data_IF_962073196297
#
_entry.id   IF_962073196297
#
_cell.length_a   1.000
_cell.length_b   1.000
_cell.length_c   1.000
_cell.angle_alpha   90.00
_cell.angle_beta   90.00
_cell.angle_gamma   90.00
#
_symmetry.space_group_name_H-M   'P 1'
#
loop_
_entity.id
_entity.type
_entity.pdbx_description
1 polymer ?
#
# COMPACT_ATOMS: atom_id res chain seq x y z
N UNK A 1 -38.65 -7.44 -22.31
CA UNK A 1 -37.12 -6.23 -21.63
C UNK A 1 -37.91 -5.46 -20.33
N UNK A 2 -37.29 -5.01 -18.93
CA UNK A 2 -37.83 -4.00 -18.74
C UNK A 2 -37.24 -2.67 -19.00
N UNK A 3 -38.53 -1.76 -18.96
CA UNK A 3 -38.06 0.00 -19.57
C UNK A 3 -36.97 0.35 -19.19
N UNK A 4 -36.82 0.22 -17.54
CA UNK A 4 -35.70 0.33 -17.29
C UNK A 4 -34.54 -0.36 -17.28
N UNK A 5 -33.24 0.38 -17.10
CA UNK A 5 -31.92 -0.70 -16.58
C UNK A 5 -31.84 -1.07 -14.98
N UNK A 6 -31.55 -1.64 -14.82
CA UNK A 6 -31.49 -2.36 -13.30
C UNK A 6 -30.24 -1.88 -12.11
N UNK A 7 -29.95 -0.32 -13.17
CA UNK A 7 -28.55 0.09 -12.42
C UNK A 7 -28.45 1.66 -13.41
N UNK A 8 -28.00 2.40 -12.07
CA UNK A 8 -27.51 4.23 -12.95
C UNK A 8 -25.94 3.81 -13.16
N UNK A 9 -26.02 4.47 -14.47
CA UNK A 9 -24.52 4.81 -14.82
C UNK A 9 -24.05 5.57 -14.19
N UNK A 10 -23.28 5.74 -13.65
CA UNK A 10 -21.99 6.48 -13.12
C UNK A 10 -20.86 7.02 -13.76
N UNK A 11 -19.95 6.50 -14.35
CA UNK A 11 -18.64 6.72 -14.90
C UNK A 11 -18.76 6.11 -16.50
N UNK A 12 -18.14 6.73 -17.26
CA UNK A 12 -16.94 5.71 -17.78
C UNK A 12 -15.65 5.35 -17.99
N UNK A 13 -15.09 4.37 -18.31
CA UNK A 13 -13.30 4.52 -18.02
C UNK A 13 -13.16 3.14 -19.15
N UNK A 14 -11.94 3.02 -19.24
CA UNK A 14 -11.19 1.69 -19.72
C UNK A 14 -10.66 1.00 -18.84
N UNK A 15 -10.84 -0.19 -19.35
CA UNK A 15 -9.84 -1.77 -18.40
C UNK A 15 -9.24 -2.44 -19.11
N UNK A 16 -8.79 -3.37 -18.74
CA UNK A 16 -8.56 -4.49 -19.45
C UNK A 16 -9.20 -5.76 -18.94
N UNK A 17 -9.34 -6.79 -20.37
CA UNK A 17 -9.96 -8.39 -19.97
C UNK A 17 -9.07 -9.03 -19.04
N UNK A 18 -9.64 -9.42 -17.85
CA UNK A 18 -8.82 -9.89 -17.06
C UNK A 18 -8.34 -12.09 -17.79
N UNK A 19 -8.43 -12.11 -18.65
CA UNK A 19 -8.56 -13.44 -19.54
C UNK A 19 -6.98 -13.13 -20.24
N UNK A 20 -7.14 -11.82 -21.47
CA UNK A 20 -6.18 -11.59 -22.50
C UNK A 20 -5.21 -10.28 -22.26
N UNK A 21 -5.79 -9.42 -21.02
CA UNK A 21 -5.27 -8.00 -20.81
C UNK A 21 -5.01 -7.50 -21.98
N UNK A 22 -6.24 -7.23 -23.14
CA UNK A 22 -6.49 -6.56 -24.30
C UNK A 22 -7.46 -5.14 -23.08
N UNK A 23 -6.97 -3.90 -23.41
CA UNK A 23 -7.48 -2.56 -23.30
C UNK A 23 -9.03 -2.51 -23.62
N UNK A 24 -10.35 -3.12 -22.76
CA UNK A 24 -11.47 -2.72 -22.75
C UNK A 24 -12.15 -1.55 -22.53
N UNK A 25 -13.30 -1.13 -22.88
CA UNK A 25 -14.32 0.00 -22.59
C UNK A 25 -14.90 -0.92 -21.35
N UNK A 26 -15.08 -0.03 -20.33
CA UNK A 26 -15.78 -0.47 -19.05
C UNK A 26 -16.25 0.71 -18.70
N UNK A 27 -17.65 0.61 -17.75
CA UNK A 27 -18.41 1.49 -17.22
C UNK A 27 -18.74 1.04 -15.42
N UNK A 28 -18.68 2.54 -15.00
CA UNK A 28 -18.93 1.93 -13.59
C UNK A 28 -20.46 2.25 -13.26
N UNK A 29 -21.04 1.68 -12.56
CA UNK A 29 -22.45 1.32 -12.42
C UNK A 29 -22.95 1.10 -10.84
N UNK A 30 -23.31 1.72 -10.68
CA UNK A 30 -24.54 1.92 -9.24
C UNK A 30 -25.41 1.23 -8.79
N UNK A 31 -25.70 -0.50 -8.62
CA UNK A 31 -26.32 -1.32 -8.55
C UNK A 31 -26.52 -1.81 -7.32
N UNK A 32 -27.85 -1.59 -6.68
CA UNK A 32 -28.28 -2.08 -5.36
C UNK A 32 -27.23 -1.62 -4.42
N UNK A 33 -27.49 -0.62 -4.40
CA UNK A 33 -26.36 0.56 -3.46
C UNK A 33 -24.56 -0.34 -3.11
N UNK A 34 -24.37 -0.63 -4.29
CA UNK A 34 -22.95 -1.57 -4.64
C UNK A 34 -22.42 -0.72 -5.93
N UNK A 35 -21.46 -0.41 -6.38
CA UNK A 35 -20.43 0.20 -7.58
C UNK A 35 -19.93 -0.60 -7.56
N UNK A 36 -20.64 -1.11 -9.21
CA UNK A 36 -19.75 -2.39 -10.32
C UNK A 36 -19.01 -1.66 -11.27
N UNK A 37 -17.84 -2.89 -11.54
CA UNK A 37 -17.76 -2.58 -13.07
C UNK A 37 -17.77 -3.57 -14.24
N UNK A 38 -18.85 -2.67 -14.98
CA UNK A 38 -18.91 -3.63 -16.43
C UNK A 38 -18.45 -3.28 -17.04
N UNK A 39 -17.92 -4.50 -17.72
CA UNK A 39 -16.41 -4.49 -18.80
C UNK A 39 -16.37 -5.17 -19.74
N UNK A 40 -16.34 -5.28 -21.11
CA UNK A 40 -16.56 -6.25 -22.31
C UNK A 40 -15.45 -6.33 -23.19
N UNK A 41 -15.27 -7.72 -23.13
CA UNK A 41 -14.19 -8.12 -23.95
C UNK A 41 -14.85 -8.89 -25.11
N UNK A 42 -14.71 -8.25 -26.46
CA UNK A 42 -14.99 -8.86 -27.65
C UNK A 42 -15.03 -10.38 -28.08
N UNK A 43 -13.49 -11.12 -27.58
CA UNK A 43 -13.11 -12.31 -27.10
C UNK A 43 -13.76 -13.01 -26.18
N UNK A 44 -13.97 -12.65 -25.22
CA UNK A 44 -14.15 -12.93 -23.96
C UNK A 44 -15.42 -12.80 -23.00
N UNK A 45 -15.93 -11.81 -23.67
CA UNK A 45 -17.39 -11.16 -23.23
C UNK A 45 -17.59 -10.52 -22.33
N UNK A 46 -18.81 -10.53 -21.47
CA UNK A 46 -19.19 -9.37 -20.60
C UNK A 46 -18.60 -9.67 -19.18
N UNK A 47 -18.12 -8.50 -18.28
CA UNK A 47 -17.15 -8.97 -17.03
C UNK A 47 -18.11 -7.96 -15.89
N UNK A 48 -18.16 -8.44 -14.66
CA UNK A 48 -19.37 -7.27 -13.85
C UNK A 48 -18.39 -7.94 -12.60
N UNK A 49 -17.89 -6.78 -12.20
CA UNK A 49 -16.63 -6.88 -10.72
C UNK A 49 -17.57 -5.98 -10.21
N UNK A 50 -17.14 -6.52 -8.87
CA UNK A 50 -17.63 -5.85 -7.82
C UNK A 50 -16.53 -4.66 -7.09
N UNK A 51 -16.62 -3.02 -7.49
CA UNK A 51 -15.74 -1.96 -6.92
C UNK A 51 -15.59 -1.86 -5.31
N UNK A 52 -16.90 -1.59 -5.24
CA UNK A 52 -17.31 -1.13 -3.50
C UNK A 52 -18.55 -1.12 -2.97
N UNK A 53 -18.65 -1.65 -1.49
CA UNK A 53 -19.51 -2.04 -0.97
C UNK A 53 -20.31 -0.71 0.00
N UNK A 54 -19.88 0.40 -0.88
CA UNK A 54 -20.15 1.59 0.00
C UNK A 54 -20.00 2.75 -1.31
N UNK A 55 -21.59 3.12 -1.62
CA UNK A 55 -21.40 3.91 -2.31
C UNK A 55 -20.85 5.58 -2.24
N UNK A 56 -21.44 5.99 -1.08
CA UNK A 56 -21.04 7.48 -0.65
C UNK A 56 -19.68 7.60 0.16
N UNK A 57 -18.98 6.53 0.08
CA UNK A 57 -17.32 6.16 0.16
C UNK A 57 -17.22 6.12 -0.61
N UNK A 58 -17.31 5.73 -2.19
CA UNK A 58 -16.42 5.63 -3.32
C UNK A 58 -16.98 7.07 -3.77
N UNK A 59 -18.03 7.58 -3.87
CA UNK A 59 -18.07 9.11 -4.39
C UNK A 59 -17.04 9.78 -3.47
N UNK A 60 -17.25 9.89 -2.33
CA UNK A 60 -16.22 10.81 -1.78
C UNK A 60 -15.04 10.48 -1.92
N UNK A 61 -14.35 9.40 -2.43
CA UNK A 61 -12.49 9.76 -3.00
C UNK A 61 -12.00 10.46 -4.11
N UNK A 62 -13.72 11.08 -4.84
CA UNK A 62 -13.47 11.81 -6.10
C UNK A 62 -13.01 13.30 -5.43
N UNK A 63 -13.76 13.69 -4.25
CA UNK A 63 -13.27 14.64 -3.32
C UNK A 63 -12.11 14.51 -3.03
N UNK A 64 -10.97 13.74 -2.62
CA UNK A 64 -10.06 13.58 -2.25
C UNK A 64 -8.77 13.81 -3.31
N UNK A 65 -9.44 13.52 -4.70
CA UNK A 65 -8.19 13.85 -5.37
C UNK A 65 -7.58 15.43 -6.08
N UNK A 66 -6.54 15.31 -5.58
CA UNK A 66 -5.89 16.66 -5.71
C UNK A 66 -4.95 16.32 -6.80
N UNK A 67 -4.78 17.85 -7.17
CA UNK A 67 -3.57 17.71 -8.12
C UNK A 67 -2.23 16.83 -7.94
N UNK A 68 -1.77 16.36 -8.73
CA UNK A 68 -1.07 15.49 -9.43
C UNK A 68 0.46 15.87 -9.03
N UNK A 69 1.14 15.61 -8.23
CA UNK A 69 2.93 15.70 -8.25
C UNK A 69 3.26 14.73 -9.41
N UNK A 70 4.32 15.25 -10.25
CA UNK A 70 4.93 15.01 -11.23
C UNK A 70 6.88 14.83 -10.79
N UNK A 71 7.10 14.01 -11.30
CA UNK A 71 8.28 13.37 -11.35
C UNK A 71 9.26 14.58 -11.97
N UNK A 72 10.63 14.65 -11.33
CA UNK A 72 11.27 15.11 -12.01
C UNK A 72 11.89 15.08 -13.68
N UNK A 73 11.84 13.43 -13.94
CA UNK A 73 12.26 12.77 -14.75
C UNK A 73 11.12 12.15 -15.59
N UNK A 74 10.69 11.66 -16.76
CA UNK A 74 9.96 10.73 -16.81
C UNK A 74 11.15 9.39 -17.35
N UNK A 75 10.61 8.03 -17.41
CA UNK A 75 11.23 6.89 -18.12
C UNK A 75 10.97 6.42 -19.21
N UNK A 76 9.78 6.58 -19.86
CA UNK A 76 8.84 6.18 -21.13
C UNK A 76 8.31 7.36 -21.35
N UNK A 77 8.29 7.62 -23.03
CA UNK A 77 7.03 8.18 -23.92
C UNK A 77 5.69 7.31 -23.74
N UNK A 78 4.86 7.83 -24.25
CA UNK A 78 3.49 7.39 -24.41
C UNK A 78 3.55 7.19 -26.11
N UNK A 79 3.10 6.10 -26.26
CA UNK A 79 3.45 5.81 -27.48
C UNK A 79 2.00 3.95 -28.09
N UNK A 80 2.18 3.34 -27.04
CA UNK A 80 0.80 2.42 -27.24
C UNK A 80 -0.25 2.69 -25.66
N UNK A 81 -0.35 3.71 -24.86
CA UNK A 81 -0.69 4.27 -24.33
C UNK A 81 -1.32 3.15 -22.84
N UNK A 82 -1.61 3.95 -21.78
CA UNK A 82 -1.80 2.81 -20.46
C UNK A 82 -2.71 1.95 -21.03
N UNK A 83 -2.31 0.72 -20.50
CA UNK A 83 -1.12 0.15 -19.45
C UNK A 83 0.49 0.06 -20.11
N UNK A 84 0.44 -0.08 -21.82
CA UNK A 84 1.76 -0.46 -21.81
C UNK A 84 2.72 0.05 -22.17
N UNK A 85 2.79 0.97 -21.86
CA UNK A 85 3.49 2.35 -21.84
C UNK A 85 4.34 2.66 -20.36
N UNK A 86 4.08 1.85 -19.50
CA UNK A 86 4.43 1.77 -18.14
C UNK A 86 6.15 1.87 -17.68
N UNK A 87 6.29 2.32 -16.61
CA UNK A 87 7.53 3.37 -16.41
C UNK A 87 6.50 4.78 -16.02
N UNK A 88 7.28 5.55 -15.40
CA UNK A 88 6.78 7.18 -14.93
C UNK A 88 7.10 7.59 -16.13
N UNK A 89 5.37 7.66 -16.88
CA UNK A 89 5.60 8.01 -18.13
C UNK A 89 4.55 9.32 -18.21
N UNK A 90 4.84 10.41 -18.95
CA UNK A 90 3.72 11.54 -19.20
C UNK A 90 2.60 11.47 -18.75
N UNK A 91 1.83 10.42 -19.05
CA UNK A 91 0.51 10.09 -18.92
C UNK A 91 -0.14 9.51 -17.64
N UNK A 92 1.19 9.48 -16.81
CA UNK A 92 1.26 9.04 -15.61
C UNK A 92 0.88 10.08 -14.20
N UNK A 93 -0.11 10.30 -13.61
CA UNK A 93 -0.51 11.63 -12.53
C UNK A 93 -0.05 11.19 -11.57
N UNK A 94 0.71 10.59 -11.44
CA UNK A 94 1.38 10.90 -9.99
C UNK A 94 2.91 10.77 -9.92
N UNK A 95 3.76 11.41 -9.22
CA UNK A 95 4.98 10.80 -9.07
C UNK A 95 5.23 9.45 -7.41
N UNK A 96 6.21 8.72 -7.62
CA UNK A 96 6.39 7.71 -6.84
C UNK A 96 6.71 8.35 -4.97
N UNK A 97 5.17 8.25 -4.35
CA UNK A 97 5.60 8.41 -2.71
C UNK A 97 6.18 7.32 -2.14
N UNK A 98 5.97 6.05 -2.96
CA UNK A 98 6.69 5.09 -2.27
C UNK A 98 7.54 3.91 -3.35
N UNK A 99 8.71 4.04 -3.48
CA UNK A 99 9.51 2.68 -4.44
C UNK A 99 9.87 1.70 -3.86
N UNK A 100 9.53 0.65 -4.68
CA UNK A 100 10.26 -0.86 -4.42
C UNK A 100 11.31 -0.64 -5.10
N UNK A 101 12.36 -1.39 -4.07
CA UNK A 101 13.97 -2.19 -4.66
C UNK A 101 13.25 -3.62 -4.78
N UNK A 102 13.49 -4.55 -5.45
CA UNK A 102 13.40 -6.01 -5.24
C UNK A 102 14.84 -6.27 -5.40
N UNK A 103 15.68 -6.66 -3.99
CA UNK A 103 17.39 -6.79 -4.56
C UNK A 103 17.64 -8.12 -4.61
N UNK A 104 16.88 -9.26 -4.33
CA UNK A 104 16.61 -10.16 -4.95
C UNK A 104 15.29 -11.09 -5.07
N UNK A 105 15.49 -12.44 -5.86
CA UNK A 105 14.35 -13.24 -6.24
C UNK A 105 14.34 -14.41 -4.99
N UNK A 106 14.74 -15.00 -4.39
CA UNK A 106 15.48 -16.14 -3.50
C UNK A 106 14.06 -15.31 -2.21
N UNK A 107 13.35 -16.40 -1.75
CA UNK A 107 13.08 -16.42 -0.30
C UNK A 107 13.00 -17.87 0.08
N UNK A 108 13.17 -17.82 1.73
CA UNK A 108 13.15 -18.96 2.75
C UNK A 108 11.99 -19.37 2.58
N UNK A 109 10.63 -18.40 2.32
CA UNK A 109 9.61 -19.66 2.04
C UNK A 109 9.30 -19.26 0.78
N UNK A 110 7.88 -20.26 0.80
CA UNK A 110 7.03 -20.99 -1.06
C UNK A 110 5.79 -20.29 -0.60
N UNK A 111 5.24 -18.82 -0.19
CA UNK A 111 4.21 -18.70 -0.10
C UNK A 111 3.14 -19.45 -1.36
N UNK A 112 1.93 -19.57 -1.20
CA UNK A 112 0.63 -19.91 -2.35
C UNK A 112 0.33 -19.04 -3.03
N UNK A 113 0.59 -17.62 -2.29
CA UNK A 113 -0.37 -16.42 -3.10
C UNK A 113 1.07 -15.31 -3.46
N UNK A 114 1.93 -15.64 -3.46
CA UNK A 114 3.09 -14.70 -4.12
C UNK A 114 2.98 -13.84 -5.34
N UNK A 115 3.15 -12.52 -4.91
CA UNK A 115 2.21 -11.48 -6.17
C UNK A 115 3.61 -11.97 -7.57
N UNK A 116 4.77 -12.01 -6.88
CA UNK A 116 6.22 -12.09 -7.82
C UNK A 116 6.75 -13.19 -7.52
N UNK A 117 6.22 -14.33 -7.67
CA UNK A 117 6.26 -15.58 -7.46
C UNK A 117 7.90 -16.50 -7.19
N UNK A 118 8.39 -15.45 -6.03
CA UNK A 118 9.18 -15.90 -5.17
C UNK A 118 9.40 -16.70 -4.83
N UNK A 119 10.55 -17.72 -3.98
CA UNK A 119 10.81 -18.86 -3.23
C UNK A 119 12.48 -19.49 -3.23
N UNK A 120 12.63 -20.71 -2.76
CA UNK A 120 13.88 -21.08 -2.42
C UNK A 120 14.77 -21.03 -3.92
N UNK A 121 13.67 -21.57 -5.29
CA UNK A 121 13.75 -21.99 -6.43
C UNK A 121 14.63 -20.85 -7.28
N UNK A 122 14.20 -19.47 -6.90
CA UNK A 122 14.51 -18.48 -7.23
C UNK A 122 15.77 -18.11 -6.72
N UNK A 123 17.16 -18.32 -6.93
CA UNK A 123 18.18 -18.25 -6.46
C UNK A 123 18.83 -16.62 -6.70
N UNK A 124 18.27 -15.91 -7.64
CA UNK A 124 18.65 -14.91 -8.04
C UNK A 124 19.17 -13.75 -6.85
N UNK A 125 20.30 -12.85 -6.80
CA UNK A 125 20.29 -11.82 -6.14
C UNK A 125 21.47 -10.88 -6.92
N UNK A 126 20.64 -9.50 -6.88
CA UNK A 126 21.01 -8.83 -7.57
C UNK A 126 22.06 -8.04 -7.07
N UNK A 127 23.13 -7.78 -7.68
CA UNK A 127 24.81 -7.25 -7.70
C UNK A 127 24.21 -5.93 -7.08
N UNK A 128 25.14 -5.25 -5.99
CA UNK A 128 25.32 -3.93 -5.42
C UNK A 128 24.89 -3.09 -6.44
N UNK A 129 25.90 -2.91 -7.55
CA UNK A 129 26.26 -1.99 -8.72
C UNK A 129 24.29 -1.97 -9.31
N UNK A 130 23.78 -3.06 -9.29
CA UNK A 130 22.67 -3.02 -10.15
C UNK A 130 21.66 -2.21 -8.97
N UNK A 131 22.05 -2.73 -8.17
CA UNK A 131 21.06 -2.19 -6.72
C UNK A 131 20.92 -0.65 -6.62
N UNK A 132 23.00 -0.32 -6.73
CA UNK A 132 23.13 1.32 -6.67
C UNK A 132 22.73 2.62 -7.85
N UNK A 133 22.20 1.34 -8.88
CA UNK A 133 21.64 1.95 -10.40
C UNK A 133 20.63 1.96 -10.21
N UNK A 134 19.60 1.36 -9.50
CA UNK A 134 18.28 1.13 -9.06
C UNK A 134 17.65 1.90 -8.10
N UNK A 135 18.98 2.96 -7.26
CA UNK A 135 18.61 3.86 -5.95
C UNK A 135 18.94 5.11 -6.68
N UNK A 136 19.88 5.13 -7.62
CA UNK A 136 20.13 6.43 -8.55
C UNK A 136 19.41 7.21 -9.33
N UNK A 137 18.31 5.62 -10.11
CA UNK A 137 17.23 5.89 -10.99
C UNK A 137 15.99 6.55 -10.01
N UNK A 138 15.57 6.08 -8.80
CA UNK A 138 14.71 6.49 -7.92
C UNK A 138 15.35 8.26 -7.45
N UNK A 139 16.39 8.69 -7.19
CA UNK A 139 16.47 9.74 -6.88
C UNK A 139 16.82 10.77 -8.19
N UNK A 140 17.55 10.19 -9.42
CA UNK A 140 16.87 11.15 -10.47
C UNK A 140 15.17 11.47 -10.61
N UNK A 141 14.51 10.70 -10.53
CA UNK A 141 12.95 10.24 -10.59
C UNK A 141 12.51 11.83 -9.70
N UNK A 142 12.69 11.45 -8.13
CA UNK A 142 11.97 12.10 -7.40
C UNK A 142 13.15 13.15 -6.11
N UNK A 143 14.44 13.16 -6.66
CA UNK A 143 15.24 14.30 -6.43
C UNK A 143 15.80 13.73 -4.82
N UNK A 144 14.56 13.94 -3.79
CA UNK A 144 14.94 13.24 -1.70
C UNK A 144 13.06 12.21 -2.11
N UNK A 145 13.23 10.78 -2.43
CA UNK A 145 12.69 10.38 -2.07
C UNK A 145 11.63 10.12 -1.13
N UNK A 146 10.38 10.10 -0.92
CA UNK A 146 9.74 10.02 0.36
C UNK A 146 10.07 8.82 0.92
N UNK A 147 9.84 7.71 0.29
CA UNK A 147 9.96 6.44 0.82
C UNK A 147 10.37 5.43 0.00
N UNK A 148 11.69 4.86 0.24
CA UNK A 148 12.11 3.42 -0.58
C UNK A 148 12.52 1.69 0.72
N UNK A 149 11.59 1.16 -0.12
CA UNK A 149 10.98 0.42 0.39
C UNK A 149 11.69 -1.04 -0.03
N UNK A 150 12.82 -1.55 0.78
CA UNK A 150 14.22 -3.11 -0.37
C UNK A 150 12.88 -4.13 0.29
N UNK A 151 12.66 -4.85 -0.86
CA UNK A 151 12.11 -5.81 -1.38
C UNK A 151 12.62 -7.37 -2.39
N UNK A 152 11.54 -7.88 -2.85
CA UNK A 152 11.89 -8.85 -3.25
C UNK A 152 11.21 -9.93 -2.50
N UNK A 153 12.16 -11.32 -3.09
CA UNK A 153 11.78 -12.39 -1.79
C UNK A 153 11.55 -12.39 -0.74
N UNK A 154 12.76 -12.59 0.33
CA UNK A 154 13.03 -12.44 1.41
C UNK A 154 14.47 -11.38 1.29
N UNK A 155 14.55 -10.07 1.62
CA UNK A 155 15.74 -9.69 1.07
C UNK A 155 16.92 -9.72 2.18
N UNK A 156 16.51 -9.96 3.60
CA UNK A 156 17.09 -10.60 4.26
C UNK A 156 17.85 -11.61 4.27
N UNK A 157 17.92 -12.68 3.24
CA UNK A 157 18.55 -13.58 2.45
C UNK A 157 19.67 -13.28 1.73
N UNK A 158 19.59 -11.85 1.12
CA UNK A 158 20.69 -11.29 0.40
C UNK A 158 22.31 -11.51 1.22
N UNK A 159 23.30 -12.08 0.59
CA UNK A 159 24.50 -11.59 1.22
C UNK A 159 25.28 -10.93 1.79
N UNK A 160 25.05 -9.54 0.99
CA UNK A 160 25.21 -8.51 1.22
C UNK A 160 23.73 -6.95 1.74
N UNK A 161 23.05 -7.85 2.31
CA UNK A 161 22.24 -7.08 3.32
C UNK A 161 22.28 -6.07 3.47
N UNK A 162 23.21 -6.02 4.73
CA UNK A 162 23.66 -4.59 5.69
C UNK A 162 23.97 -3.77 4.59
N UNK A 163 25.11 -3.67 3.25
CA UNK A 163 25.76 -3.31 2.47
C UNK A 163 24.32 -2.88 1.56
N UNK A 164 23.68 -2.93 1.38
CA UNK A 164 22.59 -2.15 0.72
C UNK A 164 22.07 -1.39 1.04
N UNK A 165 21.62 -1.61 2.82
CA UNK A 165 21.09 -0.70 3.38
C UNK A 165 22.32 0.59 3.66
N UNK A 166 23.42 0.30 4.01
CA UNK A 166 24.57 1.19 3.91
C UNK A 166 24.56 1.96 2.77
N UNK A 167 24.45 1.11 1.30
CA UNK A 167 24.25 2.22 0.33
C UNK A 167 23.06 3.20 0.44
N UNK A 168 22.01 2.82 0.93
CA UNK A 168 20.68 3.51 0.88
C UNK A 168 20.96 4.58 1.16
N UNK A 169 21.37 4.90 2.62
CA UNK A 169 21.80 5.34 3.78
C UNK A 169 22.43 6.77 2.99
N UNK A 170 23.74 6.25 1.89
CA UNK A 170 24.35 7.58 1.61
C UNK A 170 23.22 8.14 0.40
N UNK A 171 22.25 7.82 0.13
CA UNK A 171 21.46 8.41 -0.44
C UNK A 171 20.03 9.49 0.29
N UNK A 172 19.73 10.68 -1.00
CA UNK A 172 18.67 11.43 -0.16
C UNK A 172 17.35 10.84 -0.05
N UNK A 173 17.20 9.50 0.65
CA UNK A 173 16.08 8.82 0.98
C UNK A 173 15.32 9.62 2.01
N UNK A 174 14.32 9.75 2.47
CA UNK A 174 13.59 10.11 3.90
C UNK A 174 13.52 9.37 4.65
N UNK A 175 12.55 8.28 4.05
CA UNK A 175 12.75 6.86 4.88
C UNK A 175 12.90 5.34 3.80
N UNK A 176 13.40 4.41 4.71
CA UNK A 176 13.99 3.57 4.49
C UNK A 176 12.90 2.52 5.17
N UNK A 177 12.65 1.68 4.03
CA UNK A 177 11.88 0.65 4.47
C UNK A 177 12.30 -0.52 4.39
N UNK A 178 12.12 -1.80 4.92
CA UNK A 178 12.83 -3.03 4.77
C UNK A 178 11.26 -4.05 4.77
N UNK A 179 10.68 -4.84 3.70
CA UNK A 179 10.14 -5.62 3.79
C UNK A 179 10.89 -7.19 4.51
N UNK A 180 9.95 -7.92 5.06
CA UNK A 180 10.14 -8.97 5.88
C UNK A 180 9.32 -10.09 6.14
N UNK A 181 9.76 -11.40 6.01
CA UNK A 181 8.85 -12.10 6.50
C UNK A 181 9.41 -12.70 8.18
N UNK A 182 10.31 -11.98 8.55
CA UNK A 182 10.90 -12.19 9.93
C UNK A 182 11.29 -13.23 10.64
N UNK A 183 11.66 -13.87 9.57
CA UNK A 183 12.17 -15.19 10.45
C UNK A 183 14.15 -15.33 10.29
N UNK A 184 14.80 -13.92 9.64
CA UNK A 184 16.04 -13.90 10.31
C UNK A 184 15.87 -12.83 11.71
N UNK A 185 14.61 -11.82 11.74
CA UNK A 185 14.76 -11.43 13.02
C UNK A 185 14.68 -12.30 13.96
N UNK A 186 13.36 -13.57 14.39
CA UNK A 186 13.30 -14.22 15.07
C UNK A 186 14.74 -15.20 15.50
N UNK A 187 15.42 -15.31 14.42
CA UNK A 187 16.64 -16.49 15.08
C UNK A 187 17.60 -15.12 15.38
N UNK A 188 17.99 -14.66 15.11
CA UNK A 188 18.78 -13.61 15.38
C UNK A 188 18.54 -12.44 15.86
N UNK A 189 18.88 -12.15 17.36
CA UNK A 189 18.69 -11.22 17.92
C UNK A 189 19.32 -10.14 17.32
N UNK A 190 21.07 -10.24 17.48
CA UNK A 190 22.02 -9.18 17.47
C UNK A 190 21.66 -9.00 15.70
N UNK A 191 20.97 -9.36 14.57
CA UNK A 191 20.47 -8.55 13.55
C UNK A 191 19.55 -7.87 13.73
N UNK A 192 18.33 -8.08 14.66
CA UNK A 192 17.34 -7.28 15.14
C UNK A 192 17.82 -5.60 15.81
N UNK A 193 19.08 -5.92 16.31
CA UNK A 193 19.42 -5.00 17.71
C UNK A 193 20.54 -4.03 16.19
N UNK A 194 21.32 -4.47 15.06
CA UNK A 194 21.64 -4.18 14.08
C UNK A 194 20.88 -3.28 13.43
N UNK A 195 19.56 -3.65 13.23
CA UNK A 195 18.57 -3.07 12.41
C UNK A 195 17.80 -1.51 13.10
N UNK A 196 18.15 -1.34 14.73
CA UNK A 196 17.99 -0.21 15.26
C UNK A 196 18.98 1.18 15.33
N UNK A 197 20.71 0.57 14.43
CA UNK A 197 21.21 1.67 14.11
C UNK A 197 20.51 2.54 12.85
N UNK A 198 19.97 2.12 11.87
CA UNK A 198 19.37 2.71 11.08
C UNK A 198 18.30 3.89 11.26
N UNK A 199 17.99 3.89 12.21
CA UNK A 199 16.75 4.64 13.25
C UNK A 199 17.52 5.83 13.77
N UNK A 200 16.87 6.66 13.32
CA UNK A 200 15.53 7.91 12.65
C UNK A 200 15.45 7.51 11.22
N UNK A 201 14.38 7.52 10.65
CA UNK A 201 14.54 7.43 9.15
C UNK A 201 14.39 5.97 8.57
N UNK A 202 13.69 4.95 9.26
CA UNK A 202 14.25 3.25 9.22
C UNK A 202 12.40 2.60 9.98
N UNK A 203 12.27 1.98 9.06
CA UNK A 203 11.00 1.14 9.50
C UNK A 203 10.98 -0.79 8.95
N UNK A 204 10.58 -1.80 9.73
CA UNK A 204 10.50 -2.70 8.67
C UNK A 204 8.88 -2.80 8.80
N UNK A 205 8.67 -3.63 7.20
CA UNK A 205 7.74 -3.97 6.81
C UNK A 205 6.89 -5.23 6.91
N UNK A 206 6.71 -5.79 8.32
CA UNK A 206 6.21 -6.93 8.42
C UNK A 206 5.55 -7.81 8.22
N UNK A 207 5.52 -9.15 8.20
CA UNK A 207 5.02 -10.18 7.43
C UNK A 207 3.98 -10.15 8.26
N UNK A 208 2.64 -10.47 8.89
CA UNK A 208 1.54 -10.75 9.82
C UNK A 208 0.16 -10.59 9.44
N UNK A 209 -0.11 -12.13 8.95
CA UNK A 209 -1.35 -12.36 8.25
C UNK A 209 -2.45 -13.41 9.29
N UNK A 210 -2.47 -13.90 10.36
CA UNK A 210 -3.04 -14.00 11.36
C UNK A 210 -2.62 -14.49 12.11
N UNK A 211 -3.30 -15.21 13.35
CA UNK A 211 -2.73 -15.61 14.49
C UNK A 211 -3.79 -17.40 14.21
N UNK A 212 -4.31 -17.81 13.24
CA UNK A 212 -4.62 -18.72 13.06
C UNK A 212 -3.70 -20.04 11.82
N UNK A 213 -2.90 -21.06 12.71
CA UNK A 213 -2.08 -21.67 11.56
C UNK A 213 -2.40 -22.42 10.46
N UNK A 214 -3.46 -22.40 10.66
CA UNK A 214 -4.23 -22.94 8.77
C UNK A 214 -4.37 -22.17 8.05
N UNK A 215 -4.55 -20.47 8.63
CA UNK A 215 -4.79 -19.51 7.38
C UNK A 215 -2.97 -19.37 6.95
N UNK A 216 -2.26 -19.11 7.91
CA UNK A 216 -1.04 -19.17 8.08
C UNK A 216 0.12 -20.36 6.83
N UNK A 217 -0.77 -21.91 6.90
CA UNK A 217 -0.70 -22.61 5.49
C UNK A 217 -0.86 -21.94 4.55
N UNK A 218 -2.07 -21.44 4.69
CA UNK A 218 -3.35 -21.18 3.37
C UNK A 218 -2.62 -20.21 2.44
N UNK A 219 -1.86 -19.21 3.39
CA UNK A 219 -1.16 -17.67 2.78
C UNK A 219 0.62 -17.96 2.68
N UNK A 220 0.80 -18.63 3.15
CA UNK A 220 2.54 -18.62 3.05
C UNK A 220 2.91 -19.74 3.51
N UNK A 221 2.15 -21.06 3.12
CA UNK A 221 3.04 -22.28 3.08
C UNK A 221 3.98 -22.56 4.78
N UNK A 222 3.51 -22.25 5.41
CA UNK A 222 4.23 -22.39 6.90
C UNK A 222 3.49 -21.84 8.15
N UNK A 223 3.63 -22.77 9.06
CA UNK A 223 3.06 -21.96 10.38
C UNK A 223 4.16 -21.19 10.78
N UNK A 224 3.92 -19.50 11.22
CA UNK A 224 4.89 -18.77 11.41
C UNK A 224 4.58 -17.92 12.59
N UNK A 225 3.79 -18.54 13.27
CA UNK A 225 3.05 -17.79 14.84
C UNK A 225 4.22 -17.94 15.84
N UNK A 226 4.97 -19.28 15.85
CA UNK A 226 6.15 -19.30 16.88
C UNK A 226 7.10 -17.89 16.51
N UNK A 227 7.48 -17.89 15.09
CA UNK A 227 8.85 -16.77 14.43
C UNK A 227 8.26 -15.85 14.86
N UNK A 228 6.70 -15.42 14.01
CA UNK A 228 6.33 -13.78 14.85
C UNK A 228 6.49 -12.99 15.83
N UNK A 229 5.86 -14.70 17.14
CA UNK A 229 5.96 -13.59 18.33
C UNK A 229 7.47 -13.23 18.95
N UNK A 230 8.02 -14.37 18.21
CA UNK A 230 9.52 -14.40 18.85
C UNK A 230 10.15 -12.85 18.14
N UNK A 231 10.04 -12.88 16.72
CA UNK A 231 10.28 -11.61 16.16
C UNK A 231 10.15 -10.02 16.98
N UNK A 232 8.45 -10.19 17.06
CA UNK A 232 8.00 -9.00 17.84
C UNK A 232 8.40 -9.05 19.15
N UNK A 233 9.10 -10.00 19.65
CA UNK A 233 9.55 -9.60 21.15
C UNK A 233 11.33 -8.94 20.77
N UNK A 234 11.70 -9.55 19.76
CA UNK A 234 12.97 -8.58 20.08
C UNK A 234 13.00 -7.36 19.33
N UNK A 235 11.94 -7.24 18.45
CA UNK A 235 11.66 -5.98 17.97
C UNK A 235 11.05 -4.53 18.83
N UNK A 236 10.93 -5.47 20.26
CA UNK A 236 9.89 -4.38 21.15
C UNK A 236 10.77 -4.39 22.00
N UNK A 237 12.27 -5.35 22.20
CA UNK A 237 13.28 -4.97 22.80
C UNK A 237 14.29 -3.62 22.37
N UNK A 238 14.12 -3.77 21.22
CA UNK A 238 15.84 -2.43 20.30
C UNK A 238 14.62 -1.29 20.16
N UNK A 239 13.29 -1.59 20.25
CA UNK A 239 12.08 -0.64 19.77
C UNK A 239 12.29 -0.54 18.43
N UNK A 240 12.09 -1.24 17.28
CA UNK A 240 12.71 -0.88 15.84
C UNK A 240 11.41 -0.69 15.10
N UNK A 241 11.10 0.34 14.51
CA UNK A 241 9.90 1.05 14.20
C UNK A 241 9.44 -0.06 13.09
N UNK A 242 8.08 -0.64 13.33
CA UNK A 242 7.30 -1.61 12.75
C UNK A 242 5.77 -1.62 12.21
N UNK A 243 5.66 -1.58 10.99
CA UNK A 243 3.98 -1.70 10.33
C UNK A 243 4.01 -3.65 10.33
N UNK A 244 3.15 -4.11 10.81
CA UNK A 244 2.25 -4.98 10.41
C UNK A 244 1.77 -5.25 9.23
N UNK A 245 2.30 -5.93 8.59
CA UNK A 245 0.98 -6.46 6.76
C UNK A 245 0.71 -7.70 6.62
N UNK A 246 -0.55 -7.29 6.55
CA UNK A 246 -1.30 -7.84 6.63
C UNK A 246 -2.46 -8.71 5.13
N UNK A 247 -1.59 -9.60 4.66
CA UNK A 247 -2.80 -9.94 3.60
C UNK A 247 -3.50 -10.41 3.63
N UNK A 248 -4.79 -9.80 3.10
CA UNK A 248 -6.36 -10.53 3.39
C UNK A 248 -7.05 -11.39 2.08
N UNK A 249 -7.84 -12.34 2.64
CA UNK A 249 -8.29 -12.77 1.77
C UNK A 249 -9.62 -13.11 2.53
N UNK A 250 -10.82 -13.38 1.28
CA UNK A 250 -12.17 -12.99 2.46
C UNK A 250 -12.60 -14.05 2.32
N UNK A 251 -13.01 -14.46 3.38
CA UNK A 251 -13.85 -15.60 4.34
C UNK A 251 -12.81 -16.00 5.26
N UNK A 252 -11.22 -15.98 4.88
CA UNK A 252 -10.26 -16.59 5.81
C UNK A 252 -9.98 -15.92 7.05
N UNK A 253 -9.31 -14.60 7.05
CA UNK A 253 -8.76 -13.92 8.07
C UNK A 253 -9.20 -12.60 8.41
N UNK A 254 -9.90 -11.98 7.52
CA UNK A 254 -11.42 -11.15 7.33
C UNK A 254 -11.62 -10.55 8.40
N UNK A 255 -11.84 -11.75 9.43
CA UNK A 255 -12.32 -11.88 10.60
C UNK A 255 -11.52 -11.22 12.29
N UNK A 256 -10.66 -11.23 11.73
CA UNK A 256 -9.43 -11.20 12.27
C UNK A 256 -8.80 -9.54 12.71
N UNK A 257 -9.23 -8.44 11.47
CA UNK A 257 -8.73 -7.10 11.23
C UNK A 257 -8.89 -6.57 12.82
N UNK A 258 -9.74 -6.61 13.18
CA UNK A 258 -9.85 -5.54 14.60
C UNK A 258 -8.95 -6.18 15.62
N UNK A 259 -8.57 -7.69 15.38
CA UNK A 259 -7.62 -8.34 16.69
C UNK A 259 -5.93 -7.94 16.66
N UNK A 260 -5.76 -7.86 15.20
CA UNK A 260 -4.51 -7.47 14.65
C UNK A 260 -4.02 -6.22 14.95
N UNK A 261 -5.17 -4.91 14.35
CA UNK A 261 -5.18 -3.62 15.13
C UNK A 261 -4.81 -3.74 16.81
N UNK A 262 -6.02 -4.55 17.70
CA UNK A 262 -5.25 -4.65 19.17
C UNK A 262 -4.46 -5.38 19.34
N UNK A 263 -3.86 -6.61 18.53
CA UNK A 263 -2.45 -6.78 18.93
C UNK A 263 -1.50 -5.93 18.70
N UNK A 264 -1.30 -4.78 17.49
CA UNK A 264 -0.52 -3.70 16.95
C UNK A 264 -0.30 -2.95 17.99
N UNK A 265 -1.64 -2.33 18.30
CA UNK A 265 -1.58 -1.27 19.42
C UNK A 265 -1.08 -1.26 21.00
N UNK A 266 -1.05 -2.70 21.15
CA UNK A 266 -0.63 -3.20 22.28
C UNK A 266 1.07 -3.35 22.36
N UNK A 267 2.11 -3.43 20.91
CA UNK A 267 3.29 -3.81 20.85
C UNK A 267 4.27 -2.09 21.20
N UNK A 268 5.15 -2.26 21.68
CA UNK A 268 5.52 -0.94 21.75
C UNK A 268 6.81 -0.66 20.57
N UNK A 269 7.32 -1.60 19.54
CA UNK A 269 7.47 -1.26 18.55
C UNK A 269 6.83 -0.87 17.09
N UNK A 270 5.63 -1.46 17.33
CA UNK A 270 4.69 -1.61 16.24
C UNK A 270 3.72 0.28 16.63
N UNK A 271 4.00 0.63 15.04
CA UNK A 271 3.44 2.00 14.52
C UNK A 271 2.42 1.83 14.02
N UNK A 272 2.20 0.71 13.54
CA UNK A 272 0.64 0.44 12.87
C UNK A 272 0.76 -0.83 11.28
N UNK A 273 -0.65 -0.77 10.96
CA UNK A 273 -1.20 -1.78 10.70
C UNK A 273 -0.86 -1.86 9.10
N UNK A 274 -1.10 -2.05 7.93
CA UNK A 274 -1.34 -2.17 6.84
C UNK A 274 -2.21 -3.23 6.20
N UNK A 275 -3.07 -3.47 5.68
CA UNK A 275 -4.25 -4.33 5.68
C UNK A 275 -3.69 -4.51 3.44
N UNK A 276 -3.96 -5.23 3.24
CA UNK A 276 -3.38 -5.77 1.61
C UNK A 276 -4.46 -6.65 1.13
N UNK A 277 -5.36 -6.52 0.42
CA UNK A 277 -6.50 -7.41 0.03
C UNK A 277 -5.37 -7.97 -0.90
N UNK A 278 -5.50 -9.28 -1.35
CA UNK A 278 -4.94 -10.39 -2.41
C UNK A 278 -4.99 -9.63 -3.79
N UNK A 279 -3.68 -8.97 -4.38
CA UNK A 279 -4.38 -8.84 -5.79
C UNK A 279 -4.01 -10.22 -6.37
N UNK A 280 -4.70 -10.27 -7.81
CA UNK A 280 -4.76 -11.78 -8.19
C UNK A 280 -3.70 -11.58 -9.40
N UNK A 281 -2.31 -11.97 -8.90
CA UNK A 281 -1.16 -11.97 -9.45
C UNK A 281 0.01 -13.20 -9.24
N UNK A 282 1.01 -13.18 -9.99
CA UNK A 282 1.91 -14.45 -9.56
C UNK A 282 1.24 -15.98 -9.53
N UNK A 283 1.76 -16.07 -8.03
CA UNK A 283 0.74 -17.50 -7.35
C UNK A 283 -0.87 -17.61 -6.93
N UNK A 284 -1.40 -17.78 -7.08
CA UNK A 284 -2.74 -17.89 -6.49
C UNK A 284 -3.55 -19.31 -5.90
N UNK A 285 -2.48 -20.51 -5.66
CA UNK A 285 -3.13 -21.74 -5.10
C UNK A 285 -3.79 -21.11 -4.70
N UNK A 286 -5.29 -22.49 -4.67
CA UNK A 286 -6.53 -22.38 -3.85
C UNK A 286 -7.28 -21.06 -4.02
N UNK A 287 -6.91 -20.01 -4.68
CA UNK A 287 -7.66 -18.96 -4.88
C UNK A 287 -8.92 -18.46 -5.88
N UNK A 288 -9.90 -17.97 -5.71
CA UNK A 288 -10.84 -18.07 -6.77
C UNK A 288 -11.36 -16.41 -6.70
N UNK A 289 -10.80 -15.60 -7.47
CA UNK A 289 -10.81 -14.07 -7.71
C UNK A 289 -12.51 -13.66 -7.55
N UNK A 290 -13.13 -14.73 -7.97
CA UNK A 290 -14.47 -14.39 -8.01
C UNK A 290 -15.56 -14.84 -6.28
N UNK A 291 -14.85 -15.44 -5.56
CA UNK A 291 -14.89 -15.71 -4.39
C UNK A 291 -14.43 -14.77 -3.32
N UNK A 292 -13.05 -15.01 -3.19
CA UNK A 292 -12.16 -14.29 -2.16
C UNK A 292 -11.15 -12.82 -2.50
N UNK A 293 -11.41 -12.29 -3.38
CA UNK A 293 -11.30 -10.45 -3.27
C UNK A 293 -11.99 -9.74 -2.63
N UNK A 294 -11.71 -9.28 -1.67
CA UNK A 294 -11.87 -7.71 -0.81
C UNK A 294 -11.35 -6.91 -1.54
N UNK A 295 -12.68 -5.71 -1.49
CA UNK A 295 -12.58 -4.11 -2.18
C UNK A 295 -12.22 -3.31 -0.68
N UNK A 296 -11.73 -2.28 -1.06
CA UNK A 296 -11.33 -1.08 0.13
C UNK A 296 -12.11 -0.96 0.84
N UNK A 297 -13.39 -1.11 0.09
CA UNK A 297 -14.61 -0.96 1.05
C UNK A 297 -15.25 -1.73 2.38
N UNK A 298 -14.51 -3.20 1.78
CA UNK A 298 -15.05 -4.33 2.70
C UNK A 298 -13.88 -3.98 3.88
N UNK A 299 -12.76 -3.95 3.32
CA UNK A 299 -11.84 -4.12 4.40
C UNK A 299 -11.71 -2.60 5.35
N UNK A 300 -12.23 -1.57 4.61
CA UNK A 300 -12.54 -0.07 5.78
C UNK A 300 -14.00 -0.72 6.55
N UNK A 301 -14.55 -1.12 6.00
CA UNK A 301 -15.67 -1.60 6.92
C UNK A 301 -15.53 -2.59 7.87
N UNK A 302 -14.56 -3.44 7.78
CA UNK A 302 -14.23 -4.82 8.70
C UNK A 302 -13.43 -3.76 9.79
N UNK A 303 -12.32 -2.65 9.47
CA UNK A 303 -11.70 -1.82 10.61
C UNK A 303 -12.83 -1.15 11.15
N UNK A 304 -13.64 -0.61 10.83
CA UNK A 304 -14.66 0.04 11.42
C UNK A 304 -15.86 -0.82 12.70
N UNK A 305 -16.09 -1.99 11.99
CA UNK A 305 -16.79 -2.90 12.53
C UNK A 305 -16.03 -3.56 13.48
N UNK A 306 -14.82 -4.15 13.70
CA UNK A 306 -14.22 -4.95 14.48
C UNK A 306 -13.18 -4.18 15.37
N UNK A 307 -12.32 -2.82 15.12
CA UNK A 307 -11.46 -2.43 15.87
C UNK A 307 -11.90 -1.97 17.22
N UNK A 308 -13.12 -1.24 16.99
CA UNK A 308 -13.11 -0.47 18.37
C UNK A 308 -12.50 0.45 18.58
N UNK A 309 -12.08 1.14 18.15
CA UNK A 309 -11.28 2.15 17.96
C UNK A 309 -11.62 3.51 16.34
N UNK A 310 -11.41 2.96 14.96
CA UNK A 310 -11.52 3.80 14.32
C UNK A 310 -13.26 3.84 13.84
N UNK A 311 -13.77 5.18 13.36
CA UNK A 311 -15.24 5.04 12.88
C UNK A 311 -15.03 5.23 11.15
N UNK A 312 -15.89 6.08 10.77
CA UNK A 312 -16.38 5.92 9.62
C UNK A 312 -15.23 7.34 8.85
N UNK A 313 -15.74 8.67 10.23
CA UNK A 313 -14.83 9.79 9.89
C UNK A 313 -13.95 9.83 10.16
N UNK A 314 -13.22 8.34 10.76
CA UNK A 314 -11.54 8.13 10.88
C UNK A 314 -10.97 7.76 9.57
N UNK A 315 -11.62 6.46 9.02
CA UNK A 315 -10.93 5.92 7.64
C UNK A 315 -11.18 6.55 6.42
N UNK A 316 -10.57 7.64 6.21
CA UNK A 316 -10.10 8.63 5.08
C UNK A 316 -9.26 7.78 3.81
N UNK A 317 -9.95 8.16 2.29
CA UNK A 317 -8.95 8.61 1.15
C UNK A 317 -7.89 9.02 1.74
N UNK A 318 -6.85 8.65 0.74
CA UNK A 318 -5.68 9.19 0.90
C UNK A 318 -5.15 9.46 -0.53
N UNK A 319 -5.00 11.32 -0.30
CA UNK A 319 -5.52 12.07 -1.86
C UNK A 319 -4.39 11.52 -3.10
N UNK A 320 -3.36 11.05 -2.53
CA UNK A 320 -2.28 10.55 -3.63
C UNK A 320 -2.81 9.58 -4.84
N UNK A 321 -4.03 8.71 -4.27
CA UNK A 321 -4.46 7.45 -4.72
C UNK A 321 -5.45 6.91 -4.12
N UNK A 322 -6.50 7.54 -4.03
CA UNK A 322 -7.92 7.92 -3.14
C UNK A 322 -9.12 6.70 -3.47
N UNK A 323 -8.17 5.91 -4.77
CA UNK A 323 -9.66 4.58 -5.19
C UNK A 323 -8.90 3.67 -4.71
N UNK A 324 -7.44 3.54 -4.57
CA UNK A 324 -6.74 2.06 -3.48
C UNK A 324 -6.46 2.54 -2.23
N UNK A 325 -6.06 3.39 -1.89
CA UNK A 325 -5.75 3.87 -0.50
C UNK A 325 -6.35 4.95 0.79
N UNK A 326 -7.14 4.20 1.78
CA UNK A 326 -7.17 4.78 2.89
C UNK A 326 -6.56 5.09 4.22
N UNK A 327 -6.60 5.63 4.79
CA UNK A 327 -5.93 5.47 6.22
C UNK A 327 -6.58 5.98 7.42
N UNK A 328 -6.19 5.73 8.66
CA UNK A 328 -6.71 6.34 9.88
C UNK A 328 -5.54 6.54 10.80
N UNK A 329 -5.37 7.20 11.58
CA UNK A 329 -4.54 7.52 12.43
C UNK A 329 -5.45 7.72 13.81
N UNK A 330 -4.08 7.14 14.95
CA UNK A 330 -4.55 7.17 16.44
C UNK A 330 -3.53 7.36 17.50
N UNK A 331 -3.82 8.13 18.36
CA UNK A 331 -2.63 8.43 19.32
C UNK A 331 -2.85 6.81 20.76
N UNK A 332 -1.96 6.42 20.92
CA UNK A 332 -1.75 5.85 22.28
C UNK A 332 -1.33 6.56 23.31
N UNK A 333 -2.12 6.62 24.16
CA UNK A 333 -1.24 7.31 25.45
C UNK A 333 -1.58 6.43 26.23
N UNK A 334 -1.17 5.50 26.77
CA UNK A 334 -0.39 4.57 28.16
C UNK A 334 -1.75 3.20 27.22
N UNK A 335 -2.84 3.25 27.94
CA UNK A 335 -3.64 2.21 28.04
C UNK A 335 -4.91 2.83 26.98
N UNK A 336 -5.21 4.36 27.02
CA UNK A 336 -5.42 4.66 25.84
C UNK A 336 -5.68 4.86 24.78
N UNK A 337 -6.50 5.21 23.72
CA UNK A 337 -6.16 4.70 21.80
C UNK A 337 -7.68 5.90 21.73
N UNK A 338 -6.63 7.27 20.99
CA UNK A 338 -7.88 7.91 20.63
C UNK A 338 -7.41 8.48 18.82
N UNK A 339 -8.73 7.85 18.70
CA UNK A 339 -8.38 8.20 17.17
C UNK A 339 -8.12 9.87 16.36
N UNK A 340 -7.01 10.15 15.69
CA UNK A 340 -7.27 11.60 14.95
C UNK A 340 -7.67 11.68 14.03
N UNK A 341 -7.84 10.98 12.89
CA UNK A 341 -8.43 11.86 11.55
C UNK A 341 -9.54 12.14 11.34
N UNK A 342 -10.35 11.54 12.34
CA UNK A 342 -11.63 12.30 12.42
C UNK A 342 -11.87 13.80 12.88
N UNK A 343 -10.77 14.22 13.63
CA UNK A 343 -9.96 15.49 14.51
C UNK A 343 -9.84 16.42 13.57
N UNK A 344 -9.34 16.18 12.19
CA UNK A 344 -8.65 16.69 11.34
C UNK A 344 -9.80 17.36 9.92
N UNK A 345 -9.75 18.38 10.21
CA UNK A 345 -10.47 18.62 8.57
C UNK A 345 -10.26 18.21 7.47
N UNK A 346 -10.76 18.03 6.20
CA UNK A 346 -10.22 17.18 5.52
C UNK A 346 -9.67 18.22 4.69
N UNK A 347 -9.99 18.98 4.68
CA UNK A 347 -9.60 20.54 3.93
C UNK A 347 -7.71 20.15 3.98
N UNK A 348 -7.43 19.65 5.05
CA UNK A 348 -5.80 19.77 5.53
C UNK A 348 -5.18 19.07 4.97
N UNK A 349 -5.97 17.83 4.46
CA UNK A 349 -5.12 16.89 3.87
C UNK A 349 -5.07 17.22 2.57
N UNK A 350 -6.01 17.56 2.05
CA UNK A 350 -6.05 18.27 0.59
C UNK A 350 -5.07 19.31 0.13
N UNK A 351 -5.59 20.61 1.31
CA UNK A 351 -4.07 21.63 1.08
C UNK A 351 -2.71 21.43 1.30
N UNK A 352 -2.68 20.06 2.03
CA UNK A 352 -1.25 19.92 2.11
C UNK A 352 -0.40 19.55 1.05
N UNK A 353 0.85 20.52 0.92
CA UNK A 353 1.88 20.87 -0.22
C UNK A 353 2.37 19.42 -0.77
N UNK A 354 2.28 18.55 -0.51
CA UNK A 354 2.93 17.08 -1.29
C UNK A 354 1.64 16.08 -0.79
N UNK A 355 1.54 15.57 -1.90
CA UNK A 355 1.07 14.15 -2.24
C UNK A 355 2.13 13.05 -1.55
N UNK A 356 1.20 12.39 -0.35
CA UNK A 356 2.54 11.61 0.41
C UNK A 356 1.64 10.19 0.93
N UNK A 357 2.25 9.29 1.90
CA UNK A 357 1.62 8.31 2.41
C UNK A 357 2.43 8.11 3.74
N UNK A 358 3.37 9.13 3.86
CA UNK A 358 3.47 9.28 5.23
C UNK A 358 3.41 10.72 6.12
N UNK A 359 2.24 11.01 6.12
CA UNK A 359 2.02 12.14 6.59
C UNK A 359 2.37 12.84 8.04
N UNK A 360 2.97 11.61 8.77
CA UNK A 360 3.72 11.64 10.16
C UNK A 360 5.12 12.34 9.60
N UNK A 361 5.56 12.53 8.45
CA UNK A 361 6.41 13.28 8.62
C UNK A 361 6.36 15.04 7.96
N UNK A 362 4.94 14.95 7.18
CA UNK A 362 4.59 16.57 6.63
C UNK A 362 4.26 17.49 8.13
N UNK A 363 5.61 18.32 7.72
CA UNK A 363 5.46 19.42 9.01
C UNK A 363 4.29 20.34 8.73
N UNK A 364 3.67 20.66 7.74
CA UNK A 364 2.20 21.19 8.17
C UNK A 364 1.27 20.28 8.57
N UNK A 365 0.75 19.05 8.71
CA UNK A 365 0.52 18.18 9.34
C UNK A 365 0.66 17.95 10.88
N UNK A 366 2.08 17.97 10.62
CA UNK A 366 2.69 18.22 12.24
C UNK A 366 2.22 19.60 12.61
N UNK A 367 2.13 19.96 12.42
CA UNK A 367 2.40 21.56 12.69
C UNK A 367 0.58 21.99 13.20
N UNK A 368 -0.50 21.18 12.05
CA UNK A 368 -2.03 21.09 12.56
C UNK A 368 -2.48 19.95 14.10
N UNK A 369 -1.95 19.29 14.04
CA UNK A 369 -1.59 18.45 15.09
C UNK A 369 -1.26 18.44 16.26
N UNK A 370 0.35 19.43 16.60
CA UNK A 370 0.36 20.30 17.22
C UNK A 370 -0.56 21.86 17.64
N UNK A 371 -0.96 22.23 16.56
CA UNK A 371 -2.27 22.94 16.79
C UNK A 371 -3.39 22.96 17.42
N UNK A 372 -3.90 21.77 16.75
CA UNK A 372 -5.05 21.17 17.61
C UNK A 372 -4.73 20.62 19.04
N UNK A 373 -3.88 20.20 19.07
CA UNK A 373 -3.22 20.42 20.61
C UNK A 373 -3.04 21.76 21.51
N UNK A 374 -2.27 22.56 21.11
CA UNK A 374 -2.11 24.04 21.37
C UNK A 374 -3.06 25.42 21.43
N UNK A 375 -4.11 24.72 20.68
CA UNK A 375 -5.24 26.34 20.61
C UNK A 375 -6.47 25.49 21.24
N UNK A 376 -6.10 25.36 22.32
CA UNK A 376 -7.36 25.44 23.06
C UNK A 376 -7.65 26.54 24.05
N UNK A 377 -7.71 27.19 22.92
CA UNK A 377 -8.23 28.96 23.76
C UNK A 377 -9.58 29.43 22.65
N UNK A 378 -10.37 28.90 22.83
CA UNK A 378 -12.09 29.27 22.59
C UNK A 378 -12.22 30.97 21.87
N UNK A 379 -13.25 30.66 21.39
CA UNK A 379 -14.75 30.66 20.83
C UNK A 379 -15.48 29.70 20.35
N UNK A 380 -16.45 29.13 19.54
CA UNK A 380 -17.56 28.88 20.02
C UNK A 380 -18.01 27.49 19.94
N UNK A 381 -18.66 26.82 21.09
CA UNK A 381 -19.28 25.08 21.04
C UNK A 381 -18.63 24.23 20.07
N UNK A 382 -17.74 23.47 20.73
CA UNK A 382 -17.31 22.09 20.91
C UNK A 382 -17.23 21.23 22.08
N UNK A 383 -17.82 21.94 23.13
CA UNK A 383 -17.81 21.67 24.59
C UNK A 383 -18.57 20.60 25.00
N UNK A 384 -17.38 19.52 25.72
CA UNK A 384 -17.28 18.48 26.16
C UNK A 384 -16.82 17.85 25.19
N UNK A 385 -15.18 17.35 25.30
CA UNK A 385 -14.19 17.01 26.58
C UNK A 385 -13.13 17.22 26.36
N UNK A 386 -12.01 18.02 26.17
CA UNK A 386 -10.57 17.55 26.44
C UNK A 386 -10.53 18.36 27.98
N UNK A 387 -10.78 18.71 28.66
CA UNK A 387 -10.90 19.31 29.93
C UNK A 387 -11.41 18.31 31.27
N UNK A 388 -12.09 17.19 30.81
CA UNK A 388 -12.61 16.03 31.45
C UNK A 388 -11.13 15.28 31.20
N UNK A 389 -10.79 14.37 29.94
CA UNK A 389 -9.33 14.34 29.64
C UNK A 389 -8.29 14.49 30.92
N UNK A 390 -8.18 15.87 30.63
CA UNK A 390 -7.19 16.48 31.07
C UNK A 390 -7.13 16.89 32.93
N UNK A 391 -8.77 16.84 33.15
CA UNK A 391 -8.94 16.54 34.92
C UNK A 391 -8.04 15.62 35.76
N UNK A 392 -7.90 14.38 34.33
CA UNK A 392 -7.45 13.17 35.34
C UNK A 392 -6.12 12.91 35.10
N UNK A 393 -5.25 13.42 33.75
CA UNK A 393 -3.90 13.37 33.98
C UNK A 393 -3.05 14.83 35.00
N UNK A 394 -1.98 14.63 35.77
CA UNK A 394 -1.50 15.53 36.42
C UNK A 394 -1.27 16.89 35.23
N UNK A 395 -1.87 18.29 35.46
CA UNK A 395 -1.46 19.11 34.57
C UNK A 395 0.10 19.37 34.68
N UNK A 396 1.18 18.45 35.16
CA UNK A 396 2.03 19.15 35.09
C UNK A 396 3.18 18.24 33.99
N UNK A 397 2.95 17.47 33.24
CA UNK A 397 3.96 16.17 32.49
C UNK A 397 3.50 16.07 31.17
N UNK A 398 3.11 16.96 30.25
CA UNK A 398 3.23 16.86 28.88
C UNK A 398 3.43 18.23 28.08
N UNK A 399 4.85 18.64 27.51
CA UNK A 399 4.96 18.59 26.47
C UNK A 399 6.52 17.76 26.10
N UNK A 400 6.80 16.42 27.12
CA UNK A 400 8.00 15.81 26.52
C UNK A 400 7.44 14.23 26.87
N UNK A 401 6.33 13.92 26.39
CA UNK A 401 5.74 13.04 26.75
C UNK A 401 4.85 11.85 25.62
N UNK A 402 4.73 13.17 24.21
CA UNK A 402 4.18 12.19 23.25
C UNK A 402 5.29 12.57 22.09
N UNK A 403 5.59 11.04 21.32
CA UNK A 403 6.74 11.13 20.35
C UNK A 403 6.22 10.30 19.49
N UNK A 404 6.86 10.12 18.57
CA UNK A 404 6.40 9.05 16.98
C UNK A 404 6.21 7.96 17.60
N UNK A 405 6.41 7.38 18.78
CA UNK A 405 5.96 6.07 19.18
C UNK A 405 4.85 5.46 19.82
N UNK A 406 4.08 7.25 19.79
CA UNK A 406 2.61 7.15 20.20
C UNK A 406 1.29 7.22 18.96
N UNK A 407 2.21 7.55 18.12
CA UNK A 407 0.76 7.47 16.71
C UNK A 407 1.24 5.96 16.02
N UNK A 408 0.36 5.74 16.12
CA UNK A 408 -0.46 4.43 15.16
C UNK A 408 -1.63 5.08 14.43
N UNK A 409 -0.77 4.51 12.73
CA UNK A 409 -1.20 4.27 11.91
C UNK A 409 -2.01 3.08 11.25
N UNK A 410 -3.32 3.19 10.64
CA UNK A 410 -3.80 1.84 9.82
C UNK A 410 -4.09 2.39 8.81
N UNK A 411 -3.42 1.30 7.59
CA UNK A 411 -3.43 2.14 6.35
C UNK A 411 -4.44 0.77 5.53
N UNK A 412 -5.44 0.94 4.77
CA UNK A 412 -5.85 -0.22 3.23
C UNK A 412 -5.04 0.34 2.35
N UNK A 413 -4.33 -0.64 1.70
CA UNK A 413 -3.53 -0.64 0.58
C UNK A 413 -3.85 -1.63 -0.67
N UNK A 414 -4.83 -1.42 -1.15
CA UNK A 414 -5.64 -2.10 -2.26
C UNK A 414 -4.73 -1.94 -3.51
N UNK A 415 -4.22 -3.12 -4.24
CA UNK A 415 -3.28 -3.17 -5.65
C UNK A 415 -4.65 -3.44 -6.56
N UNK A 416 -4.20 -2.62 -7.48
CA UNK A 416 -5.35 -3.24 -9.13
C UNK A 416 -5.16 -4.54 -9.36
N UNK A 417 -5.63 -5.41 -9.91
CA UNK A 417 -5.58 -6.72 -10.58
C UNK A 417 -6.31 -6.13 -11.99
N UNK A 418 -6.43 -7.82 -13.05
CA UNK A 418 -6.68 -7.56 -14.26
C UNK A 418 -9.08 -7.76 -13.93
N UNK A 419 -8.95 -7.48 -12.84
CA UNK A 419 -10.22 -7.29 -12.41
C UNK A 419 -11.07 -6.43 -12.33
N UNK A 420 -10.53 -5.71 -11.03
CA UNK A 420 -10.55 -4.01 -11.03
C UNK A 420 -10.38 -2.95 -11.80
N UNK A 421 -9.08 -3.34 -12.76
CA UNK A 421 -8.39 -2.20 -13.49
C UNK A 421 -8.98 -1.72 -14.07
N UNK A 422 -8.62 -0.33 -13.60
CA UNK A 422 -9.17 1.49 -13.90
C UNK A 422 -8.39 2.19 -14.60
N UNK A 423 -7.89 2.17 -15.85
CA UNK A 423 -7.01 3.33 -16.01
C UNK A 423 -7.04 4.60 -15.25
N UNK A 424 -8.44 5.33 -14.78
CA UNK A 424 -8.30 6.86 -14.61
C UNK A 424 -7.68 6.23 -12.86
N UNK A 425 -7.78 5.28 -12.28
CA UNK A 425 -7.27 5.01 -11.11
C UNK A 425 -5.68 4.67 -11.06
N UNK A 426 -5.42 3.59 -11.97
CA UNK A 426 -4.05 3.17 -12.10
C UNK A 426 -3.09 4.72 -12.70
N UNK A 427 -3.22 5.39 -13.37
CA UNK A 427 -2.85 6.91 -13.72
C UNK A 427 -2.45 7.29 -12.49
N UNK A 428 -2.97 7.37 -11.06
CA UNK A 428 -2.82 8.19 -9.80
C UNK A 428 -2.00 6.64 -9.14
N UNK A 429 -1.59 5.72 -9.17
CA UNK A 429 -0.92 4.84 -8.42
C UNK A 429 0.83 5.26 -8.13
N UNK A 430 0.55 5.40 -6.77
CA UNK A 430 1.92 6.59 -6.07
C UNK A 430 2.91 5.10 -5.69
N UNK A 431 2.19 3.96 -5.93
CA UNK A 431 3.59 2.85 -5.45
C UNK A 431 4.17 2.35 -6.55
N UNK A 432 5.35 2.40 -6.55
CA UNK A 432 5.78 1.78 -8.01
C UNK A 432 7.29 0.56 -7.60
N UNK A 433 7.20 -0.10 -8.56
CA UNK A 433 8.92 -0.91 -8.55
C UNK A 433 9.63 -0.30 -9.59
N UNK A 434 11.16 -0.22 -9.24
CA UNK A 434 12.08 -0.29 -9.79
C UNK A 434 12.17 -1.69 -10.41
N UNK A 435 12.00 -1.14 -12.24
CA UNK A 435 12.38 -2.34 -12.85
C UNK A 435 13.97 -2.76 -13.13
N UNK A 436 14.65 -4.04 -13.13
CA UNK A 436 15.93 -4.11 -13.70
C UNK A 436 16.45 -3.37 -14.55
N UNK A 437 16.02 -2.92 -15.61
CA UNK A 437 16.35 -1.74 -16.83
C UNK A 437 16.13 -0.21 -15.98
N UNK A 438 15.75 0.16 -15.12
CA UNK A 438 15.49 1.28 -14.55
C UNK A 438 14.16 2.05 -14.56
N UNK A 439 13.03 1.35 -15.35
CA UNK A 439 11.66 2.02 -15.52
C UNK A 439 11.50 1.40 -14.01
N UNK A 440 11.04 3.17 -13.68
CA UNK A 440 9.78 2.95 -12.07
C UNK A 440 8.45 2.59 -12.22
N UNK A 441 7.88 1.63 -12.04
CA UNK A 441 6.60 1.26 -13.00
C UNK A 441 5.46 1.02 -11.39
N UNK A 442 4.08 1.43 -11.78
CA UNK A 442 3.18 1.10 -11.22
C UNK A 442 2.93 -0.13 -10.56
N UNK A 443 3.07 -0.44 -9.08
CA UNK A 443 3.10 -2.40 -8.66
C UNK A 443 1.58 -2.52 -9.29
N UNK A 444 0.62 -1.82 -9.85
CA UNK A 444 -0.46 -2.19 -9.92
C UNK A 444 0.14 -3.29 -11.18
N UNK A 445 0.63 -2.57 -12.34
CA UNK A 445 0.96 -2.46 -13.64
C UNK A 445 2.36 -3.96 -13.74
N UNK A 446 3.04 -3.76 -12.98
CA UNK A 446 4.06 -4.67 -13.15
C UNK A 446 3.81 -6.10 -12.90
N UNK A 447 3.10 -6.26 -12.09
CA UNK A 447 3.08 -7.59 -11.35
C UNK A 447 1.96 -7.83 -12.75
N UNK A 448 1.45 -7.81 -13.60
CA UNK A 448 0.75 -8.36 -14.71
C UNK A 448 1.53 -8.05 -15.85
N UNK A 449 2.19 -7.33 -15.82
CA UNK A 449 3.01 -6.85 -17.57
C UNK A 449 4.44 -6.62 -17.66
N UNK A 450 4.85 -6.18 -16.97
CA UNK A 450 6.85 -6.26 -16.56
C UNK A 450 7.38 -7.02 -15.75
N UNK A 451 7.28 -8.45 -15.52
CA UNK A 451 7.50 -9.17 -14.73
C UNK A 451 7.68 -10.18 -15.43
N UNK A 452 9.21 -10.63 -15.54
CA UNK A 452 9.41 -12.01 -15.96
C UNK A 452 8.57 -12.09 -17.18
N UNK A 453 7.97 -13.36 -17.47
CA UNK A 453 7.57 -13.92 -18.74
C UNK A 453 6.44 -12.93 -18.60
N UNK A 454 5.44 -12.31 -18.13
CA UNK A 454 4.78 -10.96 -18.94
C UNK A 454 5.10 -10.71 -19.78
N UNK A 455 6.61 -9.77 -19.63
CA UNK A 455 6.83 -8.92 -20.99
C UNK A 455 6.63 -9.41 -22.51
N UNK A 456 6.67 -10.98 -22.60
CA UNK A 456 6.10 -11.72 -23.78
C UNK A 456 4.72 -11.12 -24.23
N UNK A 457 4.00 -11.46 -23.43
CA UNK A 457 2.76 -10.91 -23.43
C UNK A 457 2.44 -9.67 -24.14
N UNK A 458 2.71 -8.93 -22.85
CA UNK A 458 2.75 -7.28 -23.24
C UNK A 458 3.85 -6.82 -24.53
N UNK A 459 4.64 -7.79 -24.94
CA UNK A 459 5.16 -7.33 -26.51
C UNK A 459 3.94 -7.61 -27.60
N UNK A 460 3.25 -8.87 -27.43
CA UNK A 460 1.85 -9.12 -28.32
C UNK A 460 0.96 -8.11 -28.11
N UNK A 461 0.93 -7.39 -27.10
CA UNK A 461 0.04 -6.34 -26.67
C UNK A 461 0.20 -5.01 -27.81
N UNK A 462 1.42 -4.89 -27.69
CA UNK A 462 1.80 -3.55 -27.94
C UNK A 462 1.87 -3.54 -29.93
N UNK A 463 2.85 -4.94 -30.27
CA UNK A 463 2.16 -5.28 -31.55
C UNK A 463 0.74 -5.36 -32.19
N UNK A 464 -0.07 -5.72 -31.74
CA UNK A 464 -1.24 -5.62 -32.17
C UNK A 464 -2.02 -3.86 -31.76
N UNK A 465 -1.49 -3.20 -31.22
CA UNK A 465 -1.88 -2.08 -31.16
C UNK A 465 -0.80 -1.74 -32.10
N UNK A 466 0.25 -1.49 -32.41
CA UNK A 466 1.16 -0.77 -33.45
C UNK A 466 0.44 -1.48 -34.64
N UNK A 467 -0.11 -2.16 -34.79
CA UNK A 467 -0.96 -2.99 -36.40
C UNK A 467 -1.82 -2.02 -36.49
N UNK A 468 -3.16 -2.09 -35.93
CA UNK A 468 -3.79 -1.18 -35.43
C UNK A 468 -4.04 0.51 -35.82
N UNK A 469 -2.84 0.59 -35.31
CA UNK A 469 -3.16 1.94 -35.76
C UNK A 469 -1.92 2.73 -36.55
N UNK A 470 -1.15 1.24 -37.21
CA UNK A 470 -0.05 1.91 -38.76
C UNK A 470 1.18 2.48 -37.75
N UNK A 471 1.32 2.50 -36.19
CA UNK A 471 2.77 2.88 -35.66
C UNK A 471 4.33 2.15 -36.14
N UNK A 472 4.86 2.88 -36.53
CA UNK A 472 6.69 2.50 -37.01
C UNK A 472 6.98 1.45 -35.48
N UNK A 473 7.83 0.72 -36.23
CA UNK A 473 8.95 -0.23 -35.55
C UNK A 473 9.35 0.61 -34.11
N UNK A 474 9.58 -0.22 -32.99
CA UNK A 474 10.70 1.10 -32.49
C UNK A 474 11.84 0.74 -32.80
N UNK A 475 12.90 2.22 -32.75
CA UNK A 475 14.01 2.46 -33.35
C UNK A 475 14.81 2.13 -32.37
#
# INVERSE_FOLDING_TARGET
>A
MPANRPYVFHELTNSICSTCFRKVEAKIVIENEKVFMHKRCLRHGPEKVLLSMDVEYYKRCRDFNKPSEMPLQWNTPIRYGCPYDCGLCPDHEQHSCLTLIEVTDQCNLQCPICYAESGPHRATYRSLEQIEAMFDRVVRNEGEPDIVQISGGEPTTHPNFFEILDLAKKKPIKHLMVNTNGIRIAQDREFAKRLASYMPGFELYLQFDSFEADTLKELRGADLRGIRAKAIEHLNEFNVSTTLVVTLKKGLNDREIGDIIRYGLKQRAVRGVTFQPIQAAGRLDEYDPSKDRLTLSEVRRGIIEQSGVFREEDMLPVPCHPDCLAMGYALKLGDEVVPLTGMIDPAVLLEGGRNTIVFESDETLKSHIFKLFSTAHSPESSALSLKSLLCCLPMAAAPDAIGYDNVFRVIIMQFLDAYNFDVRSVKKSCVHIVHPDGRVIPFDTYNMFYRDDKEQLLAERKAEVAEAFGLAAPK
#
